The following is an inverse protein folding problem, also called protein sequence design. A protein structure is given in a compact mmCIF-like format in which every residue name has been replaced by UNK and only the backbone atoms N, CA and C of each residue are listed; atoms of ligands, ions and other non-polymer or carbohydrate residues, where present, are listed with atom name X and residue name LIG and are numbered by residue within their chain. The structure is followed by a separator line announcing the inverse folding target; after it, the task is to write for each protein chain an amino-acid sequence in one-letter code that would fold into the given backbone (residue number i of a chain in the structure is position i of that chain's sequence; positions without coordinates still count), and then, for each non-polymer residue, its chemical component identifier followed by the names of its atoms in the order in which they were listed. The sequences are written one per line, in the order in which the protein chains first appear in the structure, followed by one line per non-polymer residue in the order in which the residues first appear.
data_IF_401247832718
#
_entry.id   IF_401247832718
#
_cell.length_a   1.000
_cell.length_b   1.000
_cell.length_c   1.000
_cell.angle_alpha   90.00
_cell.angle_beta   90.00
_cell.angle_gamma   90.00
#
_symmetry.space_group_name_H-M   'P 1'
#
loop_
_entity.id
_entity.type
_entity.pdbx_description
1 polymer ?
#
# COMPACT_ATOMS: atom_id res chain seq x y z
N UNK A 1 -6.34 -11.73 -34.20
CA UNK A 1 -7.11 -11.67 -33.16
C UNK A 1 -6.42 -11.69 -31.84
N UNK A 2 -6.48 -11.35 -31.11
CA UNK A 2 -5.95 -10.69 -29.35
C UNK A 2 -4.79 -10.25 -30.11
N UNK A 3 -4.63 -9.07 -29.22
CA UNK A 3 -4.75 -8.82 -27.62
C UNK A 3 -5.62 -7.50 -27.69
N UNK A 4 -6.67 -7.57 -26.76
CA UNK A 4 -6.73 -6.31 -26.52
C UNK A 4 -6.26 -6.51 -25.18
N UNK A 5 -5.39 -5.47 -25.13
CA UNK A 5 -4.46 -5.05 -23.69
C UNK A 5 -5.60 -4.23 -23.08
N UNK A 6 -6.38 -4.84 -22.11
CA UNK A 6 -6.83 -3.86 -21.25
C UNK A 6 -6.05 -2.79 -21.09
N UNK A 7 -6.66 -1.60 -21.19
CA UNK A 7 -6.47 -0.14 -21.06
C UNK A 7 -7.17 0.43 -19.62
N UNK A 8 -6.54 -0.92 -18.81
CA UNK A 8 -6.98 -0.48 -17.19
C UNK A 8 -6.24 0.96 -17.08
N UNK A 9 -6.50 1.82 -17.02
CA UNK A 9 -5.92 2.90 -16.26
C UNK A 9 -4.89 2.73 -15.19
N UNK A 10 -3.30 2.70 -15.22
CA UNK A 10 -2.48 2.19 -14.09
C UNK A 10 -3.04 3.15 -12.76
N UNK A 11 -3.04 2.51 -11.60
CA UNK A 11 -3.07 3.20 -10.48
C UNK A 11 -2.57 4.65 -10.54
N UNK A 12 -0.87 5.08 -10.97
CA UNK A 12 -0.80 5.87 -11.14
C UNK A 12 -1.54 7.26 -12.22
N UNK A 13 -2.16 6.71 -12.41
CA UNK A 13 -3.23 7.58 -13.62
C UNK A 13 -4.33 7.73 -13.40
N UNK A 14 -5.15 7.45 -12.03
CA UNK A 14 -5.63 8.28 -11.17
C UNK A 14 -5.50 9.07 -10.80
N UNK A 15 -6.67 9.82 -10.66
CA UNK A 15 -6.78 11.11 -9.69
C UNK A 15 -6.30 11.46 -8.06
N UNK A 16 -5.96 11.98 -7.50
CA UNK A 16 -5.47 11.94 -6.31
C UNK A 16 -6.66 11.79 -4.84
N UNK A 17 -7.73 12.22 -5.75
CA UNK A 17 -9.34 12.38 -5.16
C UNK A 17 -9.89 10.45 -5.86
N UNK A 18 -9.70 10.10 -6.44
CA UNK A 18 -10.07 8.76 -7.08
C UNK A 18 -9.15 7.61 -6.29
N UNK A 19 -8.06 7.74 -5.54
CA UNK A 19 -7.08 6.80 -5.02
C UNK A 19 -7.74 6.75 -3.38
N UNK A 20 -8.02 8.35 -2.97
CA UNK A 20 -8.39 8.17 -2.00
C UNK A 20 -9.38 7.81 -1.38
N UNK A 21 -10.72 8.09 -2.31
CA UNK A 21 -12.23 7.76 -1.89
C UNK A 21 -11.95 6.13 -2.14
N UNK A 22 -11.43 5.16 -2.82
CA UNK A 22 -10.77 3.54 -2.78
C UNK A 22 -10.68 3.41 -1.36
N UNK A 23 -9.32 4.49 -0.87
CA UNK A 23 -8.88 3.72 0.89
C UNK A 23 -10.00 4.12 1.65
N UNK A 24 -10.87 5.36 1.45
CA UNK A 24 -11.67 5.80 2.32
C UNK A 24 -13.02 4.78 2.69
N UNK A 25 -13.32 4.15 1.31
CA UNK A 25 -14.38 3.33 1.75
C UNK A 25 -13.75 1.95 2.11
N UNK A 26 -12.12 1.40 2.04
CA UNK A 26 -11.94 0.63 2.73
C UNK A 26 -11.05 1.05 3.94
N UNK A 27 -11.08 1.94 4.82
CA UNK A 27 -10.62 2.45 5.42
C UNK A 27 -10.32 1.82 6.75
N UNK A 28 -11.38 1.36 7.17
CA UNK A 28 -11.98 0.54 7.73
C UNK A 28 -10.99 -1.19 8.09
N UNK A 29 -11.36 -1.56 6.59
CA UNK A 29 -10.70 -2.67 6.56
C UNK A 29 -9.01 -2.44 6.77
N UNK A 30 -8.32 -1.85 6.05
CA UNK A 30 -7.10 -0.99 6.02
C UNK A 30 -6.59 -0.61 7.44
N UNK A 31 -7.72 0.17 8.12
CA UNK A 31 -7.36 0.08 10.02
C UNK A 31 -6.99 -0.95 10.58
N UNK A 32 -8.01 -2.38 10.17
CA UNK A 32 -8.05 -3.41 10.93
C UNK A 32 -6.52 -4.36 10.48
N UNK A 33 -7.19 -4.51 9.31
CA UNK A 33 -5.96 -5.38 8.51
C UNK A 33 -4.37 -4.84 8.48
N UNK A 34 -4.35 -3.50 7.92
CA UNK A 34 -2.79 -3.24 8.18
C UNK A 34 -2.03 -2.86 9.92
N UNK A 35 -0.87 -3.48 9.89
CA UNK A 35 0.29 -3.32 10.63
C UNK A 35 1.44 -2.09 10.36
N UNK A 36 1.37 -0.57 10.95
CA UNK A 36 1.74 1.01 10.50
C UNK A 36 3.27 0.06 10.65
N UNK A 37 3.84 -0.63 12.04
CA UNK A 37 5.51 -0.67 11.36
C UNK A 37 5.57 -1.92 10.39
N UNK A 38 5.10 -2.81 9.70
CA UNK A 38 5.82 -3.15 8.20
C UNK A 38 4.90 -2.53 6.99
N UNK A 39 4.54 -1.65 6.80
CA UNK A 39 4.51 -0.21 6.25
C UNK A 39 5.46 0.75 6.37
N UNK A 40 5.62 1.37 7.54
CA UNK A 40 6.51 2.40 7.75
C UNK A 40 8.09 2.46 6.84
N UNK A 41 8.45 1.53 6.99
CA UNK A 41 9.71 1.13 6.04
C UNK A 41 9.69 1.73 5.40
N UNK A 42 8.85 1.04 4.41
CA UNK A 42 8.51 1.56 2.48
C UNK A 42 7.78 2.80 2.22
N UNK A 43 7.12 3.34 3.55
CA UNK A 43 6.89 4.62 3.20
C UNK A 43 7.82 5.80 3.59
N UNK A 44 8.78 5.20 4.25
CA UNK A 44 9.93 6.17 4.59
C UNK A 44 10.57 5.74 3.04
N UNK A 45 11.18 4.66 2.34
CA UNK A 45 11.55 4.67 1.38
C UNK A 45 11.24 5.65 0.00
N UNK A 46 9.46 5.87 -0.20
CA UNK A 46 8.72 6.58 -0.81
C UNK A 46 9.06 8.00 -0.14
N UNK A 47 9.28 8.18 0.24
CA UNK A 47 9.77 9.79 1.07
C UNK A 47 8.31 10.22 1.26
N UNK A 48 7.25 9.39 1.67
CA UNK A 48 5.95 10.03 2.22
C UNK A 48 5.40 10.23 3.97
N UNK A 49 7.13 9.80 4.67
CA UNK A 49 7.09 9.33 6.10
C UNK A 49 8.39 10.30 6.52
N UNK A 50 8.43 11.21 7.46
CA UNK A 50 10.15 11.35 8.13
C UNK A 50 9.87 10.70 9.04
N UNK A 51 10.99 10.95 10.00
CA UNK A 51 11.17 10.19 11.15
C UNK A 51 10.13 10.68 12.21
N UNK A 52 9.57 12.17 12.59
CA UNK A 52 9.23 12.45 13.27
C UNK A 52 7.66 12.05 13.33
N UNK A 53 7.25 11.55 12.00
CA UNK A 53 5.88 11.06 11.85
C UNK A 53 6.05 9.23 12.22
N UNK A 54 7.21 8.77 11.92
CA UNK A 54 7.69 7.58 12.41
C UNK A 54 7.25 7.73 13.73
N UNK A 55 7.62 8.01 14.76
CA UNK A 55 8.36 8.46 16.20
C UNK A 55 6.38 8.09 16.40
N UNK A 56 5.67 9.11 16.29
CA UNK A 56 4.17 9.31 16.41
C UNK A 56 3.63 7.90 16.24
N UNK A 57 4.03 7.66 14.84
CA UNK A 57 2.93 6.42 14.45
C UNK A 57 3.13 5.13 15.58
N UNK A 58 4.60 5.00 15.86
CA UNK A 58 4.88 3.70 16.62
C UNK A 58 4.63 3.69 18.23
N UNK A 59 4.93 5.41 18.81
CA UNK A 59 4.70 5.64 20.04
C UNK A 59 3.37 5.99 20.29
N UNK A 60 2.35 5.92 19.58
CA UNK A 60 0.91 5.99 20.03
C UNK A 60 0.14 4.79 19.39
N UNK A 61 0.85 3.90 20.14
CA UNK A 61 0.25 2.12 19.93
C UNK A 61 -1.32 1.95 20.18
N UNK A 62 -2.24 2.99 19.98
CA UNK A 62 -3.42 2.23 20.03
C UNK A 62 -4.24 2.25 19.56
N UNK A 63 -5.72 1.78 19.05
CA UNK A 63 -6.43 1.70 18.15
C UNK A 63 -6.83 2.67 17.48
N UNK A 64 -6.75 3.94 17.72
CA UNK A 64 -6.98 4.92 17.50
C UNK A 64 -6.22 5.43 16.42
N UNK A 65 -4.83 4.95 16.30
CA UNK A 65 -3.67 5.80 15.40
C UNK A 65 -3.50 4.93 14.02
N UNK A 66 -4.38 3.82 13.84
CA UNK A 66 -4.24 2.97 12.13
C UNK A 66 -5.35 4.30 11.77
N UNK A 67 -5.90 4.96 11.90
CA UNK A 67 -6.72 6.03 11.23
C UNK A 67 -5.94 7.52 11.28
N UNK A 68 -4.88 7.71 12.07
CA UNK A 68 -3.93 8.34 11.88
C UNK A 68 -2.79 9.25 10.84
N UNK A 69 -1.96 7.28 10.74
CA UNK A 69 -1.19 6.90 9.95
C UNK A 69 -1.80 7.19 8.25
N UNK A 70 -3.22 6.94 8.14
CA UNK A 70 -4.04 7.33 6.84
C UNK A 70 -3.87 8.81 6.75
N UNK A 71 -4.65 9.71 7.98
CA UNK A 71 -4.19 10.95 7.83
C UNK A 71 -3.03 11.75 7.22
N UNK A 72 -1.49 11.05 7.99
CA UNK A 72 -0.48 11.76 7.41
C UNK A 72 -0.20 11.84 6.25
N UNK A 73 -0.93 9.94 5.78
CA UNK A 73 -0.45 9.99 4.01
C UNK A 73 -1.43 10.70 3.53
N UNK A 74 -2.61 11.26 3.95
CA UNK A 74 -3.65 11.65 3.00
C UNK A 74 -3.04 13.75 2.75
N UNK A 75 -2.30 14.06 4.17
CA UNK A 75 -1.09 15.20 3.93
C UNK A 75 -0.31 14.97 2.72
N UNK A 76 0.26 14.25 2.20
CA UNK A 76 0.73 13.93 0.97
C UNK A 76 0.56 13.80 -0.08
N UNK A 77 -0.91 13.83 -0.19
CA UNK A 77 -1.87 13.98 -1.65
C UNK A 77 -1.62 12.45 -2.16
N UNK A 78 -1.89 12.62 -3.81
CA UNK A 78 -1.40 11.45 -4.66
C UNK A 78 -0.24 11.21 -4.00
N UNK A 79 1.38 11.20 -3.55
CA UNK A 79 2.11 10.40 -3.32
C UNK A 79 2.15 9.30 -2.41
N UNK A 80 1.27 9.81 -1.19
CA UNK A 80 0.69 8.83 0.03
C UNK A 80 -0.20 7.95 -0.63
N UNK A 81 -1.25 8.46 -1.36
CA UNK A 81 -2.34 7.13 -1.44
C UNK A 81 -1.19 6.05 -2.55
N UNK A 82 -0.27 6.40 -3.00
CA UNK A 82 0.40 5.55 -4.22
C UNK A 82 1.20 4.85 -2.96
N UNK A 83 2.24 5.34 -2.23
CA UNK A 83 2.84 4.67 -1.33
C UNK A 83 1.91 3.91 -0.78
N UNK A 84 0.59 4.26 -0.41
CA UNK A 84 0.05 3.34 0.89
C UNK A 84 -0.09 2.22 -0.34
N UNK A 85 -1.11 2.44 -0.90
CA UNK A 85 -1.46 1.04 -2.28
C UNK A 85 -0.30 0.43 -3.00
N UNK A 86 0.78 0.40 -3.10
CA UNK A 86 2.04 0.38 -3.26
C UNK A 86 2.53 -1.07 -2.12
N UNK A 87 2.47 0.04 -1.06
CA UNK A 87 2.98 -1.50 0.09
C UNK A 87 1.75 -2.28 0.77
N UNK A 88 0.41 -1.88 0.27
CA UNK A 88 -0.26 -3.05 0.47
C UNK A 88 -0.11 -4.29 -0.64
N UNK A 89 0.23 -3.60 -1.42
CA UNK A 89 0.36 -4.70 -2.78
C UNK A 89 1.46 -5.50 -2.86
N UNK A 90 2.35 -5.11 -1.84
CA UNK A 90 3.53 -5.94 -1.25
C UNK A 90 3.64 -6.90 0.20
N UNK A 91 2.81 -6.06 0.70
CA UNK A 91 2.62 -7.05 2.24
C UNK A 91 1.17 -7.48 2.37
N UNK A 92 0.10 -6.84 1.95
CA UNK A 92 -1.06 -7.33 1.92
C UNK A 92 -1.80 -7.40 0.52
N UNK A 93 -1.00 -8.27 -0.25
CA UNK A 93 -1.85 -8.54 -2.03
C UNK A 93 -3.41 -8.54 -1.92
N UNK A 94 -3.95 -9.34 -0.60
CA UNK A 94 -5.45 -9.41 -0.57
C UNK A 94 -5.96 -8.17 -0.54
N UNK A 95 -5.39 -7.71 0.49
CA UNK A 95 -6.26 -6.16 0.66
C UNK A 95 -6.08 -5.39 -0.39
N UNK A 96 -5.37 -5.89 -0.76
CA UNK A 96 -4.81 -4.69 -2.26
C UNK A 96 -5.85 -4.97 -3.34
N UNK A 97 -5.88 -6.28 -3.48
CA UNK A 97 -6.97 -6.57 -4.54
C UNK A 97 -8.60 -6.45 -4.10
N UNK A 98 -8.78 -6.18 -2.69
CA UNK A 98 -9.60 -5.94 -2.12
C UNK A 98 -10.19 -4.29 -2.67
N UNK A 99 -9.16 -3.57 -2.33
CA UNK A 99 -9.85 -1.78 -2.14
C UNK A 99 -9.62 -1.58 -3.74
N UNK A 100 -8.82 -2.19 -4.79
CA UNK A 100 -8.52 -1.79 -5.74
C UNK A 100 -9.18 -2.50 -6.87
N UNK A 101 -9.89 -3.54 -6.59
CA UNK A 101 -10.13 -4.39 -7.32
C UNK A 101 -9.01 -5.36 -8.27
N UNK A 102 -7.63 -4.88 -8.36
CA UNK A 102 -6.99 -5.14 -8.89
C UNK A 102 -6.44 -6.16 -8.45
N UNK A 103 -5.20 -7.16 -9.86
CA UNK A 103 -4.18 -8.08 -9.09
C UNK A 103 -2.68 -7.19 -8.83
N UNK A 104 -2.38 -7.55 -7.79
CA UNK A 104 -1.16 -7.20 -7.22
C UNK A 104 0.51 -7.51 -8.39
N UNK A 105 0.49 -6.24 -9.25
CA UNK A 105 1.53 -6.30 -10.52
C UNK A 105 2.86 -7.43 -9.91
N UNK A 106 2.91 -7.95 -10.33
CA UNK A 106 4.01 -9.30 -10.62
C UNK A 106 5.47 -8.26 -10.96
N UNK A 107 5.50 -7.45 -11.76
CA UNK A 107 6.31 -6.69 -12.24
C UNK A 107 7.08 -5.58 -11.09
N UNK A 108 6.37 -5.13 -10.36
CA UNK A 108 6.87 -4.75 -9.09
C UNK A 108 7.36 -5.50 -7.74
N UNK A 109 6.57 -6.70 -7.64
CA UNK A 109 7.06 -7.85 -6.74
C UNK A 109 9.04 -8.27 -7.63
N UNK A 110 8.90 -8.15 -8.62
CA UNK A 110 10.09 -8.16 -9.38
C UNK A 110 10.68 -7.58 -8.78
N UNK A 111 10.85 -5.99 -8.73
CA UNK A 111 11.73 -5.10 -8.50
C UNK A 111 11.76 -5.05 -7.31
N UNK A 112 11.16 -5.54 -6.32
CA UNK A 112 11.02 -5.84 -4.85
C UNK A 112 12.62 -7.33 -4.70
N UNK A 113 12.55 -7.77 -5.80
CA UNK A 113 12.90 -9.06 -5.65
C UNK A 113 14.71 -8.91 -5.39
N UNK A 114 15.01 -7.70 -6.15
CA UNK A 114 16.75 -7.59 -5.31
C UNK A 114 16.87 -7.03 -4.00
N UNK A 115 15.53 -7.22 -3.27
CA UNK A 115 15.74 -6.86 -1.90
C UNK A 115 15.97 -8.09 -1.32
N UNK A 116 16.55 -8.47 -0.13
CA UNK A 116 17.34 -8.88 1.08
C UNK A 116 16.09 -10.15 1.57
N UNK A 117 16.11 -11.27 1.26
CA UNK A 117 14.81 -12.42 1.23
C UNK A 117 13.96 -12.68 2.01
N UNK A 118 13.58 -11.80 2.90
CA UNK A 118 12.59 -11.39 3.83
C UNK A 118 10.93 -10.98 3.31
N UNK A 119 11.02 -11.18 1.91
CA UNK A 119 9.60 -10.27 1.19
C UNK A 119 9.31 -11.95 0.35
N UNK A 120 10.67 -12.98 -0.33
CA UNK A 120 9.90 -13.54 -0.70
C UNK A 120 9.32 -14.98 -0.14
N UNK A 121 9.56 -15.24 1.10
CA UNK A 121 8.90 -16.55 1.35
C UNK A 121 7.25 -16.09 1.05
N UNK A 122 6.39 -15.34 1.58
CA UNK A 122 4.81 -15.19 1.33
C UNK A 122 4.28 -15.62 0.32
N UNK A 123 5.14 -15.55 -0.92
CA UNK A 123 4.14 -15.55 -2.26
C UNK A 123 4.49 -16.78 -2.69
N UNK A 124 5.95 -17.43 -2.50
CA UNK A 124 5.88 -18.56 -3.12
C UNK A 124 4.39 -19.99 -2.35
N UNK A 125 3.99 -19.58 -1.15
CA UNK A 125 3.19 -20.18 -0.49
C UNK A 125 1.69 -20.48 -0.88
N UNK A 126 1.44 -19.11 -1.53
CA UNK A 126 0.03 -19.30 -2.17
C UNK A 126 -0.49 -19.80 -3.69
N UNK A 127 0.85 -20.16 -4.41
CA UNK A 127 0.37 -21.07 -5.52
C UNK A 127 0.81 -22.42 -5.22
N UNK A 128 0.80 -23.03 -4.01
CA UNK A 128 0.35 -25.14 -3.82
C UNK A 128 -1.04 -25.05 -3.68
#
# INVERSE_FOLDING_TARGET
MAESVLNTPDLKDLEEEELWDLINDNRHAISLGVRPCVLIPYLRQARVLTDLDEDEILTCFNFTNRGHMLDLLRAQGHNGAMALLESLMIHYPALYTRITGRQPSIDFLRKYSDLPLMIQTRVLSSVE
#
